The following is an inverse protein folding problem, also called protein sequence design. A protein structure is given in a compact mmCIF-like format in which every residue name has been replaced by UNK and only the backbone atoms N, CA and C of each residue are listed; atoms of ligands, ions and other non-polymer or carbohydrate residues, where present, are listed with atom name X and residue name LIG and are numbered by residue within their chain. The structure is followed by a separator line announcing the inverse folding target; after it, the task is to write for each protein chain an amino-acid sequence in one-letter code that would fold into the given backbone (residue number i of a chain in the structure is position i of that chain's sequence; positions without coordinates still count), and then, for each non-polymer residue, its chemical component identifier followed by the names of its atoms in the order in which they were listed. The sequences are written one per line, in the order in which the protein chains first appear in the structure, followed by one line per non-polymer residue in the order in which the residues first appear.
data_IF_030671849541
#
_entry.id   IF_030671849541
#
_cell.length_a   1.000
_cell.length_b   1.000
_cell.length_c   1.000
_cell.angle_alpha   90.00
_cell.angle_beta   90.00
_cell.angle_gamma   90.00
#
_symmetry.space_group_name_H-M   'P 1'
#
loop_
_entity.id
_entity.type
_entity.pdbx_description
1 polymer ?
#
# COMPACT_ATOMS: atom_id res chain seq x y z
N UNK A 1 -37.98 -44.77 -25.96
CA UNK A 1 -37.00 -44.71 -26.98
C UNK A 1 -36.34 -43.14 -26.37
N UNK A 2 -35.16 -43.03 -26.12
CA UNK A 2 -34.19 -41.85 -25.64
C UNK A 2 -34.41 -41.28 -27.23
N UNK A 3 -34.78 -39.71 -27.19
CA UNK A 3 -34.46 -38.75 -28.42
C UNK A 3 -33.47 -37.69 -27.22
N UNK A 4 -32.21 -38.40 -27.61
CA UNK A 4 -30.96 -37.25 -27.57
C UNK A 4 -31.09 -35.50 -28.59
N UNK A 5 -31.22 -34.51 -27.77
CA UNK A 5 -30.53 -33.72 -28.03
C UNK A 5 -28.96 -33.18 -27.96
N UNK A 6 -28.47 -33.14 -28.91
CA UNK A 6 -26.92 -32.78 -28.33
C UNK A 6 -27.12 -31.46 -28.20
N UNK A 7 -26.10 -30.65 -26.77
CA UNK A 7 -25.87 -29.27 -26.96
C UNK A 7 -24.27 -29.73 -26.00
N UNK A 8 -23.61 -29.30 -26.88
CA UNK A 8 -22.23 -28.65 -26.53
C UNK A 8 -21.87 -27.60 -25.51
N UNK A 9 -22.15 -27.99 -24.30
CA UNK A 9 -22.01 -27.39 -22.82
C UNK A 9 -20.44 -27.39 -22.90
N UNK A 10 -19.73 -26.17 -23.43
CA UNK A 10 -18.28 -25.55 -22.83
C UNK A 10 -18.96 -26.09 -21.40
N UNK A 11 -17.89 -25.79 -20.52
CA UNK A 11 -18.09 -26.54 -18.98
C UNK A 11 -17.51 -24.41 -18.88
N UNK A 12 -17.70 -23.89 -17.74
CA UNK A 12 -17.41 -22.66 -17.40
C UNK A 12 -15.89 -23.45 -16.60
N UNK A 13 -14.88 -22.95 -17.48
CA UNK A 13 -13.91 -22.56 -17.32
C UNK A 13 -13.69 -21.68 -16.11
N UNK A 14 -13.90 -22.17 -14.93
CA UNK A 14 -13.58 -21.24 -13.42
C UNK A 14 -12.79 -20.78 -13.51
N UNK A 15 -12.58 -19.71 -13.96
CA UNK A 15 -12.19 -18.68 -14.25
C UNK A 15 -10.32 -18.57 -13.16
N UNK A 16 -9.24 -18.82 -13.21
CA UNK A 16 -8.32 -18.29 -13.17
C UNK A 16 -8.32 -17.16 -11.53
N UNK A 17 -7.58 -17.81 -10.98
CA UNK A 17 -7.05 -16.74 -9.42
C UNK A 17 -7.19 -15.43 -9.76
N UNK A 18 -8.28 -14.36 -10.34
CA UNK A 18 -8.71 -13.12 -10.58
C UNK A 18 -7.07 -12.50 -9.52
N UNK A 19 -5.86 -11.94 -9.38
CA UNK A 19 -5.10 -11.17 -8.32
C UNK A 19 -5.98 -10.48 -7.61
N UNK A 20 -6.08 -10.87 -6.25
CA UNK A 20 -6.51 -10.78 -5.42
C UNK A 20 -6.10 -9.10 -5.38
N UNK A 21 -6.96 -8.20 -5.82
CA UNK A 21 -7.07 -6.56 -6.06
C UNK A 21 -6.52 -5.93 -4.72
N UNK A 22 -4.96 -6.06 -4.30
CA UNK A 22 -4.43 -5.69 -3.49
C UNK A 22 -4.68 -3.95 -3.75
N UNK A 23 -5.10 -3.69 -3.11
CA UNK A 23 -5.98 -2.24 -2.39
C UNK A 23 -4.87 -1.35 -3.10
N UNK A 24 -4.90 -0.61 -4.41
CA UNK A 24 -4.50 0.38 -4.54
C UNK A 24 -5.04 1.68 -3.78
N UNK A 25 -4.01 2.16 -3.78
CA UNK A 25 -4.08 3.68 -2.65
C UNK A 25 -4.65 4.32 -4.09
N UNK A 26 -6.21 4.55 -3.80
CA UNK A 26 -6.72 5.76 -4.20
C UNK A 26 -5.66 7.19 -4.64
N UNK A 27 -6.12 7.55 -5.61
CA UNK A 27 -5.33 9.07 -6.15
C UNK A 27 -5.74 10.09 -5.06
N UNK A 28 -7.33 10.22 -4.88
CA UNK A 28 -7.54 11.72 -4.00
C UNK A 28 -6.93 11.38 -2.69
N UNK A 29 -6.27 10.04 -2.37
CA UNK A 29 -5.75 9.96 -1.25
C UNK A 29 -4.40 10.23 -0.79
N UNK A 30 -3.84 9.69 -2.56
CA UNK A 30 -2.22 9.99 -2.65
C UNK A 30 -2.21 11.73 -2.41
N UNK A 31 -3.52 12.61 -3.50
CA UNK A 31 -3.36 14.07 -3.40
C UNK A 31 -3.19 14.73 -1.81
N UNK A 32 -4.70 14.31 -1.32
CA UNK A 32 -4.53 14.65 0.33
C UNK A 32 -3.68 14.72 0.65
N UNK A 33 -3.06 13.61 0.91
CA UNK A 33 -2.07 12.88 1.62
C UNK A 33 -0.62 14.36 1.68
N UNK A 34 -0.03 13.69 -0.10
CA UNK A 34 0.92 14.60 0.17
C UNK A 34 1.26 16.00 -0.18
N UNK A 35 0.25 16.41 -0.83
CA UNK A 35 0.32 17.80 -0.89
C UNK A 35 -0.40 19.02 -0.13
N UNK A 36 -1.23 18.40 0.35
CA UNK A 36 -2.53 19.25 1.98
C UNK A 36 -1.81 18.69 3.58
N UNK A 37 -1.29 17.67 3.29
CA UNK A 37 -1.06 17.24 4.68
C UNK A 37 0.54 17.42 5.19
N UNK A 38 1.09 16.65 3.91
CA UNK A 38 2.50 16.97 3.65
C UNK A 38 3.27 18.06 3.33
N UNK A 39 2.47 18.81 2.51
CA UNK A 39 2.86 19.84 1.63
C UNK A 39 4.05 19.43 1.45
N UNK A 40 4.04 18.32 0.20
CA UNK A 40 5.34 18.25 -0.66
C UNK A 40 5.07 18.99 -1.96
N UNK A 41 6.09 18.91 -2.36
CA UNK A 41 6.22 20.03 -3.94
C UNK A 41 5.49 18.40 -4.78
N UNK A 42 4.80 19.34 -5.86
CA UNK A 42 4.29 18.66 -7.02
C UNK A 42 5.22 17.64 -7.77
N UNK A 43 4.79 16.72 -8.54
CA UNK A 43 5.78 16.33 -9.81
C UNK A 43 5.99 17.01 -10.52
N UNK A 44 7.07 16.92 -11.14
CA UNK A 44 7.46 17.96 -12.40
C UNK A 44 7.57 16.35 -13.65
N UNK A 45 7.88 17.49 -14.58
CA UNK A 45 8.04 16.87 -15.77
C UNK A 45 10.02 15.73 -15.65
N UNK A 46 10.70 16.75 -14.79
CA UNK A 46 11.97 16.16 -14.88
C UNK A 46 12.03 15.25 -13.60
N UNK A 47 11.54 15.13 -12.65
CA UNK A 47 10.75 14.56 -11.84
C UNK A 47 9.43 14.63 -11.36
N UNK A 48 9.63 13.08 -12.06
CA UNK A 48 7.96 12.37 -12.17
C UNK A 48 7.78 11.59 -11.03
N UNK A 49 8.30 11.66 -9.69
CA UNK A 49 8.20 11.42 -8.38
C UNK A 49 8.01 12.62 -7.35
N UNK A 50 7.24 12.35 -6.60
CA UNK A 50 7.14 12.99 -5.12
C UNK A 50 7.84 13.25 -4.56
N UNK A 51 9.53 14.16 -4.14
CA UNK A 51 10.46 14.47 -3.57
C UNK A 51 10.02 14.41 -1.69
N UNK A 52 10.71 13.58 -1.16
CA UNK A 52 10.14 13.35 0.31
C UNK A 52 9.37 12.43 0.57
N UNK A 53 8.89 11.41 -0.20
CA UNK A 53 8.02 10.77 -0.28
C UNK A 53 8.24 9.73 -0.07
N UNK A 54 7.88 8.52 0.52
CA UNK A 54 8.22 7.27 1.20
C UNK A 54 7.37 6.19 0.62
N UNK A 55 7.28 5.44 -0.17
CA UNK A 55 6.30 3.83 -0.23
C UNK A 55 6.77 2.75 0.21
N UNK A 56 6.58 2.45 1.49
CA UNK A 56 7.32 0.88 2.19
C UNK A 56 6.94 -0.58 1.55
N UNK A 57 5.53 -0.54 0.98
CA UNK A 57 4.87 -1.09 0.31
C UNK A 57 4.26 -1.25 -1.09
N UNK A 58 5.11 -0.52 -1.91
CA UNK A 58 4.55 -0.56 -3.33
C UNK A 58 4.41 -1.67 -4.01
N UNK A 59 3.21 -1.43 -4.72
CA UNK A 59 2.62 -2.47 -5.58
C UNK A 59 3.74 -2.44 -7.07
N UNK A 60 4.41 -1.86 -7.43
CA UNK A 60 5.40 -1.94 -8.13
C UNK A 60 6.45 -0.53 -8.57
N UNK A 61 7.72 -1.29 -8.66
CA UNK A 61 8.46 -0.13 -8.96
C UNK A 61 8.92 0.42 -10.51
N UNK A 62 8.33 0.08 -11.40
CA UNK A 62 8.61 0.51 -12.78
C UNK A 62 7.07 1.40 -12.73
N UNK A 63 5.68 1.13 -12.65
CA UNK A 63 4.72 1.67 -12.09
C UNK A 63 3.90 1.71 -11.30
N UNK A 64 4.60 2.60 -10.19
CA UNK A 64 4.11 2.76 -8.89
C UNK A 64 2.93 3.24 -9.01
N UNK A 65 1.86 2.83 -8.20
CA UNK A 65 0.37 3.76 -7.48
C UNK A 65 0.76 5.08 -7.12
N UNK A 66 1.52 5.15 -5.91
CA UNK A 66 2.12 6.11 -5.25
C UNK A 66 3.37 6.44 -6.12
N UNK A 67 3.61 7.54 -6.37
CA UNK A 67 4.83 7.70 -7.20
C UNK A 67 5.56 8.57 -6.07
N UNK A 68 5.96 7.37 -5.32
CA UNK A 68 6.60 8.46 -3.92
C UNK A 68 8.50 8.62 -4.58
N UNK A 69 9.39 9.09 -3.69
CA UNK A 69 11.02 9.19 -4.19
C UNK A 69 11.41 7.95 -3.86
N UNK A 70 10.89 7.43 -2.80
CA UNK A 70 11.62 5.88 -2.20
C UNK A 70 10.66 4.75 -2.78
N UNK A 71 10.96 3.40 -3.10
CA UNK A 71 9.95 2.38 -3.02
C UNK A 71 10.37 1.09 -2.61
N UNK A 72 9.76 0.92 -1.58
CA UNK A 72 10.21 -0.98 -1.25
C UNK A 72 8.91 -1.53 -1.64
N UNK A 73 9.38 -2.62 -2.77
CA UNK A 73 8.36 -3.84 -2.48
C UNK A 73 8.70 -4.79 -2.38
N UNK A 74 7.78 -5.55 -2.71
CA UNK A 74 8.08 -7.31 -1.49
C UNK A 74 9.24 -7.95 -1.73
N UNK A 75 9.72 -7.49 -2.57
CA UNK A 75 11.41 -8.22 -2.31
C UNK A 75 12.70 -7.48 -1.65
N UNK A 76 12.26 -6.16 -1.58
CA UNK A 76 13.09 -5.24 -0.50
C UNK A 76 12.55 -5.80 0.71
N UNK A 77 11.53 -5.58 0.68
CA UNK A 77 10.78 -5.78 1.73
C UNK A 77 10.89 -5.10 2.69
N UNK A 78 10.05 -3.67 2.73
CA UNK A 78 9.94 -2.29 3.52
C UNK A 78 9.76 -2.51 5.34
N UNK A 79 9.82 -3.40 5.86
CA UNK A 79 10.38 -3.47 6.69
C UNK A 79 11.25 -4.63 7.52
N UNK A 80 12.55 -4.75 6.57
CA UNK A 80 13.93 -4.85 6.83
C UNK A 80 14.28 -3.50 7.80
N UNK A 81 14.82 -3.53 8.55
CA UNK A 81 15.87 -2.61 9.20
C UNK A 81 16.84 -2.05 8.58
N UNK A 82 17.66 -2.26 7.31
CA UNK A 82 18.00 -1.67 6.59
C UNK A 82 17.83 -1.09 6.23
N UNK A 83 16.43 -1.00 5.77
CA UNK A 83 15.84 -0.02 4.61
C UNK A 83 14.71 1.31 5.93
N UNK A 84 15.82 2.37 5.46
CA UNK A 84 15.55 3.01 6.44
C UNK A 84 14.56 4.24 6.17
N UNK A 85 13.49 4.43 6.67
CA UNK A 85 12.52 5.46 6.79
C UNK A 85 12.62 6.96 7.15
N UNK A 86 14.06 7.17 7.49
CA UNK A 86 14.15 8.55 8.31
C UNK A 86 14.63 9.51 7.08
N UNK A 87 13.85 10.61 7.74
CA UNK A 87 13.51 12.16 7.04
C UNK A 87 12.52 11.46 5.79
N UNK A 88 11.59 11.04 5.41
CA UNK A 88 10.41 10.73 4.44
C UNK A 88 9.28 10.96 5.06
N UNK A 89 8.55 11.29 4.71
CA UNK A 89 6.76 11.70 4.29
C UNK A 89 6.79 10.15 4.10
N UNK A 90 5.65 9.35 4.50
CA UNK A 90 4.93 7.93 4.26
C UNK A 90 3.48 8.27 4.06
N UNK A 91 2.86 7.01 2.89
CA UNK A 91 2.00 7.18 2.60
C UNK A 91 1.97 5.26 2.68
N UNK A 92 1.41 4.70 3.57
CA UNK A 92 1.17 3.41 3.78
C UNK A 92 0.09 2.53 3.56
N UNK A 93 -0.12 1.83 2.64
CA UNK A 93 -1.34 0.80 2.22
C UNK A 93 -0.83 -0.47 2.14
N UNK A 94 -0.47 -1.27 3.32
CA UNK A 94 -0.10 -2.46 2.85
C UNK A 94 -1.29 -3.66 3.01
N UNK A 95 -0.72 -4.64 2.58
CA UNK A 95 -1.94 -5.50 2.25
C UNK A 95 -2.65 -5.78 3.61
N UNK A 96 -4.06 -5.88 3.84
CA UNK A 96 -4.64 -5.72 4.84
C UNK A 96 -4.83 -7.06 5.62
N UNK A 97 -4.50 -7.72 5.60
CA UNK A 97 -4.19 -9.02 6.48
C UNK A 97 -3.03 -8.69 7.85
N UNK A 98 -3.93 -8.82 9.01
CA UNK A 98 -3.80 -8.58 10.11
C UNK A 98 -2.46 -8.71 10.53
N UNK A 99 -1.80 -9.39 10.25
CA UNK A 99 -0.25 -9.67 10.67
C UNK A 99 0.64 -8.75 10.05
N UNK A 100 0.44 -8.30 8.45
CA UNK A 100 0.96 -7.24 7.80
C UNK A 100 0.65 -6.41 8.45
N UNK A 101 -0.21 -5.64 8.08
CA UNK A 101 -0.77 -4.41 9.22
C UNK A 101 -0.64 -4.44 10.67
N UNK A 102 -0.40 -5.00 11.50
CA UNK A 102 0.24 -5.14 12.11
C UNK A 102 1.82 -4.46 12.95
N UNK A 103 2.28 -5.39 11.72
CA UNK A 103 4.02 -5.07 11.57
C UNK A 103 4.44 -3.80 11.30
N UNK A 104 3.31 -3.39 10.00
CA UNK A 104 3.72 -1.40 9.66
C UNK A 104 3.22 -0.77 10.19
N UNK A 105 2.51 -1.16 11.44
CA UNK A 105 1.75 -0.19 12.28
C UNK A 105 2.44 -0.39 13.52
N UNK A 106 3.19 -1.14 13.96
CA UNK A 106 4.64 -0.88 15.10
C UNK A 106 5.71 -0.30 14.62
N UNK A 107 6.07 -0.40 13.31
CA UNK A 107 7.28 0.62 12.35
C UNK A 107 6.93 1.61 12.55
N UNK A 108 5.82 2.08 11.89
CA UNK A 108 5.33 3.34 11.97
C UNK A 108 5.13 3.88 13.10
N UNK A 109 4.61 3.42 14.06
CA UNK A 109 4.46 4.23 15.47
C UNK A 109 6.58 4.30 15.99
N UNK A 110 7.17 3.50 15.95
CA UNK A 110 8.50 3.09 16.13
C UNK A 110 9.60 4.43 15.44
N UNK A 111 9.02 4.61 14.42
CA UNK A 111 9.55 5.40 13.69
C UNK A 111 9.32 6.93 13.62
N UNK A 112 7.80 7.43 14.18
CA UNK A 112 7.28 8.37 14.68
C UNK A 112 8.23 8.86 16.05
N UNK A 113 7.47 7.87 17.23
CA UNK A 113 8.05 7.88 18.34
C UNK A 113 9.64 8.32 18.69
N UNK A 114 10.69 7.61 17.71
CA UNK A 114 12.16 8.04 17.80
C UNK A 114 12.13 9.65 17.33
N UNK A 115 11.39 10.10 16.31
CA UNK A 115 11.98 11.48 15.62
C UNK A 115 11.89 11.20 14.62
N UNK A 116 12.19 9.94 13.83
CA UNK A 116 13.20 9.77 13.04
C UNK A 116 12.13 9.98 11.27
N UNK A 117 10.82 9.62 11.71
CA UNK A 117 10.20 10.40 10.31
C UNK A 117 9.54 12.00 10.59
N UNK A 118 8.99 12.71 9.67
CA UNK A 118 7.86 13.90 10.21
C UNK A 118 6.59 13.41 10.21
N UNK A 119 5.89 12.14 8.84
CA UNK A 119 4.92 12.10 9.82
C UNK A 119 4.56 10.86 8.85
N UNK A 120 3.32 10.21 8.93
CA UNK A 120 2.68 9.08 8.25
C UNK A 120 1.46 9.24 7.85
N UNK A 121 0.66 8.79 7.19
CA UNK A 121 -0.48 8.58 6.53
C UNK A 121 -0.98 6.78 6.18
N UNK A 122 -1.04 6.19 6.99
CA UNK A 122 -1.74 4.66 7.04
C UNK A 122 -3.39 4.68 7.12
N UNK A 123 -3.26 3.51 5.95
CA UNK A 123 -4.47 3.15 5.50
C UNK A 123 -4.66 2.04 5.80
N UNK A 124 -5.73 1.66 6.81
CA UNK A 124 -6.97 0.84 7.55
C UNK A 124 -8.08 0.25 7.19
N UNK A 125 -8.08 -0.64 7.10
CA UNK A 125 -9.70 -1.38 7.30
C UNK A 125 -10.24 -0.36 8.51
N UNK A 126 -11.78 -0.36 8.04
CA UNK A 126 -12.58 0.12 9.68
C UNK A 126 -12.96 -1.03 9.91
N UNK A 127 -12.17 -1.61 10.81
CA UNK A 127 -12.22 -3.06 11.59
C UNK A 127 -12.11 -2.68 13.06
N UNK A 128 -13.25 -2.39 13.74
CA UNK A 128 -13.18 -2.31 15.52
C UNK A 128 -12.51 -3.09 16.23
N UNK A 129 -12.11 -4.54 15.86
CA UNK A 129 -11.38 -5.59 16.33
C UNK A 129 -10.01 -5.93 16.33
N UNK A 130 -9.15 -4.83 15.83
CA UNK A 130 -8.13 -4.97 15.50
C UNK A 130 -7.12 -4.84 16.41
N UNK A 131 -6.50 -5.22 17.36
CA UNK A 131 -5.66 -4.69 18.83
C UNK A 131 -4.49 -3.48 18.18
N UNK A 132 -4.03 -3.34 16.78
CA UNK A 132 -3.75 -1.99 16.25
C UNK A 132 -3.78 -0.97 16.55
N UNK A 133 -5.16 -0.84 16.54
CA UNK A 133 -6.28 0.47 16.81
C UNK A 133 -6.20 0.86 18.24
N UNK A 134 -6.00 -0.19 18.89
CA UNK A 134 -5.95 0.34 20.43
C UNK A 134 -4.42 1.28 20.72
N UNK A 135 -3.27 0.96 19.86
CA UNK A 135 -2.17 0.99 19.77
C UNK A 135 -1.66 2.45 19.32
N UNK A 136 -2.91 2.95 18.62
CA UNK A 136 -3.37 4.52 18.04
C UNK A 136 -3.46 5.71 18.65
N UNK A 137 -3.99 4.77 19.50
CA UNK A 137 -5.11 6.08 20.40
C UNK A 137 -4.10 6.80 21.93
#
# INVERSE_FOLDING_TARGET
GKVSSNGSGIAPIDGEDAPERMGLTPDWIIEEAAFYVFQLERPTLDRPYIKGLLDPCTNNKLAPNIPAEVLYDKNDNGLDQRNTWDGYHIILNPDFSSQTQWRFVNRAIEEVENGKVPAIILICRNSTDTAYFQRLR
#
